data_IF_789272868952
#
_entry.id   IF_789272868952
#
_cell.length_a   1.000
_cell.length_b   1.000
_cell.length_c   1.000
_cell.angle_alpha   90.00
_cell.angle_beta   90.00
_cell.angle_gamma   90.00
#
_symmetry.space_group_name_H-M   'P 1'
#
loop_
_entity.id
_entity.type
_entity.pdbx_description
1 polymer ?
#
# COMPACT_ATOMS: atom_id res chain seq x y z
N UNK A 1 10.63 11.69 -0.77
CA UNK A 1 10.55 10.02 -1.16
C UNK A 1 11.42 9.33 -2.09
N UNK A 2 11.30 8.20 -1.50
CA UNK A 2 12.27 7.50 -1.49
C UNK A 2 12.51 6.67 -2.97
N UNK A 3 13.25 6.61 -4.01
CA UNK A 3 13.16 5.99 -5.08
C UNK A 3 13.07 4.56 -5.44
N UNK A 4 13.15 4.15 -4.52
CA UNK A 4 13.80 2.58 -4.82
C UNK A 4 12.24 1.61 -4.33
N UNK A 5 11.86 0.64 -4.77
CA UNK A 5 10.99 -0.20 -4.65
C UNK A 5 10.62 -0.86 -3.09
N UNK A 6 9.52 -0.69 -3.03
CA UNK A 6 9.41 -1.27 -1.89
C UNK A 6 9.36 -2.33 -1.05
N UNK A 7 9.96 -2.65 0.21
CA UNK A 7 10.72 -3.65 1.05
C UNK A 7 9.61 -4.27 2.49
N UNK A 8 8.58 -5.08 2.91
CA UNK A 8 8.27 -5.71 4.12
C UNK A 8 9.25 -5.88 4.47
N UNK A 9 9.68 -5.85 6.12
CA UNK A 9 9.81 -7.05 7.28
C UNK A 9 8.84 -6.77 8.33
N UNK A 10 9.23 -8.47 9.04
CA UNK A 10 7.98 -8.49 10.17
C UNK A 10 8.63 -9.84 11.08
N UNK A 11 8.89 -8.68 11.71
CA UNK A 11 9.71 -9.70 13.24
C UNK A 11 8.65 -9.77 14.61
N UNK A 12 7.42 -9.39 14.10
CA UNK A 12 6.22 -10.43 15.09
C UNK A 12 5.14 -10.14 14.85
N UNK A 13 4.30 -11.12 15.42
CA UNK A 13 2.70 -11.56 14.71
C UNK A 13 1.91 -11.03 15.56
N UNK A 14 1.12 -10.18 15.22
CA UNK A 14 -0.51 -9.42 15.73
C UNK A 14 -1.28 -9.23 14.16
N UNK A 15 -2.45 -10.10 14.41
CA UNK A 15 -2.79 -9.57 13.49
C UNK A 15 -3.24 -8.48 12.74
N UNK A 16 -3.27 -7.41 13.86
CA UNK A 16 -3.78 -5.75 13.31
C UNK A 16 -1.99 -5.26 13.09
N UNK A 17 -1.20 -5.29 13.59
CA UNK A 17 0.48 -4.84 13.25
C UNK A 17 0.91 -5.48 11.57
N UNK A 18 0.15 -7.21 11.49
CA UNK A 18 0.67 -7.48 9.86
C UNK A 18 -0.22 -6.67 8.56
N UNK A 19 -1.61 -6.74 9.37
CA UNK A 19 -2.54 -5.91 8.33
C UNK A 19 -2.17 -4.41 8.40
N UNK A 20 -1.96 -3.73 9.69
CA UNK A 20 -1.33 -2.07 9.22
C UNK A 20 0.01 -2.17 8.50
N UNK A 21 0.88 -2.79 8.21
CA UNK A 21 2.24 -3.08 7.83
C UNK A 21 1.68 -3.26 6.19
N UNK A 22 0.92 -4.17 5.93
CA UNK A 22 0.56 -4.96 4.46
C UNK A 22 -0.17 -3.45 4.28
N UNK A 23 -0.67 -2.93 4.89
CA UNK A 23 -1.49 -1.62 3.97
C UNK A 23 -0.30 -0.49 3.78
N UNK A 24 0.59 -0.13 4.22
CA UNK A 24 1.68 0.79 4.13
C UNK A 24 2.28 -0.11 2.81
N UNK A 25 2.59 -0.74 3.38
CA UNK A 25 3.29 -1.94 2.11
C UNK A 25 2.94 -1.55 0.73
N UNK A 26 1.38 -1.49 0.39
CA UNK A 26 0.92 -1.74 -0.79
C UNK A 26 0.68 0.12 -0.99
N UNK A 27 0.55 0.65 0.08
CA UNK A 27 0.07 2.18 -0.23
C UNK A 27 1.71 2.47 -0.91
N UNK A 28 2.66 2.34 -0.24
CA UNK A 28 4.14 2.61 -0.77
C UNK A 28 4.53 2.37 -2.42
N UNK A 29 3.87 0.80 -2.44
CA UNK A 29 3.76 0.14 -3.90
C UNK A 29 3.18 1.46 -4.85
N UNK A 30 1.80 1.51 -4.63
CA UNK A 30 0.90 2.84 -5.34
C UNK A 30 1.56 4.08 -5.29
N UNK A 31 2.56 4.71 -4.07
CA UNK A 31 2.81 5.99 -4.57
C UNK A 31 3.90 5.84 -5.41
N UNK A 32 4.71 4.46 -5.54
CA UNK A 32 5.79 4.29 -6.68
C UNK A 32 5.48 4.07 -8.09
N UNK A 33 4.20 3.25 -8.02
CA UNK A 33 3.94 3.35 -9.59
C UNK A 33 3.10 4.95 -10.19
N UNK A 34 2.97 5.36 -9.17
CA UNK A 34 1.97 6.72 -9.41
C UNK A 34 3.33 7.26 -10.06
N UNK A 35 4.31 7.61 -9.29
CA UNK A 35 5.91 8.33 -9.42
C UNK A 35 6.59 7.94 -11.11
N UNK A 36 6.28 6.58 -11.24
CA UNK A 36 7.03 5.78 -12.58
C UNK A 36 5.91 5.89 -14.13
N UNK A 37 4.55 6.22 -13.42
CA UNK A 37 3.77 6.73 -14.28
C UNK A 37 4.24 7.98 -15.03
N UNK A 38 4.47 9.29 -14.04
CA UNK A 38 4.93 10.51 -14.26
C UNK A 38 6.14 10.27 -15.12
N UNK A 39 7.28 9.93 -14.60
CA UNK A 39 8.39 9.12 -15.53
C UNK A 39 7.97 9.50 -17.00
N UNK A 40 7.50 8.09 -17.53
CA UNK A 40 6.92 7.64 -18.43
C UNK A 40 6.13 9.03 -19.61
N UNK A 41 5.50 8.72 -18.98
CA UNK A 41 4.45 10.62 -19.65
C UNK A 41 5.58 11.35 -19.59
N UNK A 42 6.25 11.97 -18.84
CA UNK A 42 7.81 13.06 -19.41
C UNK A 42 8.47 12.33 -20.50
N UNK A 43 8.71 11.30 -20.38
CA UNK A 43 9.31 10.69 -21.59
C UNK A 43 9.07 10.88 -23.12
N UNK A 44 7.52 10.15 -23.14
CA UNK A 44 6.78 10.59 -23.70
C UNK A 44 7.00 11.73 -24.49
N UNK A 45 7.01 12.52 -23.90
CA UNK A 45 6.78 14.05 -24.11
C UNK A 45 7.78 14.36 -25.14
N UNK A 46 9.00 13.70 -25.33
CA UNK A 46 10.58 14.03 -25.83
C UNK A 46 11.07 12.71 -26.67
N UNK A 47 10.04 11.83 -26.69
CA UNK A 47 10.54 10.86 -27.95
C UNK A 47 10.12 11.11 -29.35
N UNK A 48 10.21 11.29 -29.91
CA UNK A 48 10.17 11.41 -31.74
C UNK A 48 9.93 10.39 -32.40
N UNK A 49 10.86 8.84 -31.81
CA UNK A 49 10.47 7.36 -32.43
C UNK A 49 9.32 6.86 -32.38
N UNK A 50 8.61 6.39 -32.82
CA UNK A 50 7.45 5.76 -33.10
C UNK A 50 7.50 4.41 -32.36
N UNK A 51 8.42 3.87 -32.68
CA UNK A 51 8.86 2.58 -31.80
C UNK A 51 8.66 2.64 -30.57
N UNK A 52 9.84 3.82 -30.00
CA UNK A 52 9.75 4.05 -28.23
C UNK A 52 8.69 4.39 -28.18
N UNK A 53 7.83 5.27 -29.03
CA UNK A 53 6.38 6.10 -27.95
C UNK A 53 5.68 4.59 -27.66
N UNK A 54 5.33 3.91 -28.61
CA UNK A 54 4.81 2.60 -28.71
C UNK A 54 5.16 1.68 -27.65
N UNK A 55 6.28 1.37 -27.26
CA UNK A 55 6.53 1.15 -25.67
C UNK A 55 6.73 1.37 -24.68
N UNK A 56 6.48 2.89 -24.39
CA UNK A 56 6.40 3.54 -23.58
C UNK A 56 4.52 3.88 -23.55
N UNK A 57 4.09 3.61 -24.44
CA UNK A 57 2.53 3.35 -24.18
C UNK A 57 2.02 1.86 -23.73
N UNK A 58 2.81 0.70 -23.92
CA UNK A 58 2.78 -0.54 -23.39
C UNK A 58 3.12 -0.67 -21.95
N UNK A 59 4.28 0.22 -21.06
CA UNK A 59 4.34 0.53 -20.41
C UNK A 59 3.96 1.39 -19.28
N UNK A 60 3.33 2.50 -19.84
CA UNK A 60 2.08 2.82 -19.34
C UNK A 60 0.72 2.42 -18.74
N UNK A 61 0.30 1.67 -19.67
CA UNK A 61 -1.06 0.25 -19.30
C UNK A 61 -0.65 -0.44 -18.30
N UNK A 62 0.70 -1.13 -18.46
CA UNK A 62 1.40 -1.93 -17.39
C UNK A 62 0.77 -1.42 -15.94
N UNK A 63 1.50 -0.20 -15.87
CA UNK A 63 1.81 0.83 -14.59
C UNK A 63 0.20 1.02 -13.95
N UNK A 64 -0.77 1.21 -15.07
CA UNK A 64 -2.27 1.90 -14.89
C UNK A 64 -2.86 0.82 -14.09
N UNK A 65 -2.18 -0.87 -14.75
CA UNK A 65 -2.97 -2.08 -13.96
C UNK A 65 -2.27 -2.50 -12.85
N UNK A 66 -1.28 -1.82 -12.80
CA UNK A 66 -0.45 -2.13 -11.24
C UNK A 66 -1.19 -1.10 -10.40
N UNK A 67 -0.99 0.24 -10.63
CA UNK A 67 -1.83 1.48 -9.82
C UNK A 67 -3.18 0.68 -9.69
N UNK A 68 -4.23 0.47 -10.07
CA UNK A 68 -5.53 0.05 -10.10
C UNK A 68 -5.41 -1.85 -9.02
N UNK A 69 -4.86 -2.33 -9.50
CA UNK A 69 -4.53 -3.47 -8.13
C UNK A 69 -3.87 -3.20 -6.86
N UNK A 70 -3.14 -2.76 -7.30
CA UNK A 70 -2.58 -1.69 -5.31
C UNK A 70 -3.39 -0.45 -4.98
N UNK A 71 -3.91 -0.08 -5.35
CA UNK A 71 -5.17 0.50 -4.95
C UNK A 71 -6.19 -0.18 -4.04
N UNK A 72 -6.94 -1.17 -4.98
CA UNK A 72 -7.89 -2.02 -4.64
C UNK A 72 -7.53 -2.56 -3.19
N UNK A 73 -6.20 -3.39 -3.22
CA UNK A 73 -5.48 -3.89 -1.99
C UNK A 73 -5.10 -3.13 -1.12
N UNK A 74 -4.65 -2.04 -1.00
CA UNK A 74 -4.13 -0.57 -0.03
C UNK A 74 -6.07 -0.78 0.28
N UNK A 75 -7.12 -0.23 -0.08
CA UNK A 75 -8.16 -0.34 0.17
C UNK A 75 -8.78 -1.15 1.26
N UNK A 76 -8.71 -1.89 0.42
CA UNK A 76 -9.36 -3.56 1.35
C UNK A 76 -8.51 -3.82 2.54
N UNK A 77 -6.73 -3.42 2.56
CA UNK A 77 -6.29 -3.54 4.05
C UNK A 77 -7.00 -2.27 5.11
N UNK A 78 -7.36 -1.12 4.42
CA UNK A 78 -7.57 0.01 5.17
C UNK A 78 -9.01 -0.14 5.61
N UNK A 79 -9.94 -0.98 5.08
CA UNK A 79 -10.81 -1.74 6.10
C UNK A 79 -10.65 -2.24 6.95
N UNK A 80 -9.97 -3.15 6.34
CA UNK A 80 -9.54 -5.28 7.29
C UNK A 80 -9.40 -3.88 8.89
N UNK A 81 -8.00 -3.10 8.13
CA UNK A 81 -7.39 -2.30 9.44
C UNK A 81 -8.19 -1.69 10.59
N UNK A 82 -9.42 -0.83 9.95
CA UNK A 82 -10.46 -0.45 10.64
C UNK A 82 -11.40 -1.43 11.04
N UNK A 83 -11.76 -2.15 10.81
CA UNK A 83 -12.81 -3.67 11.42
C UNK A 83 -11.53 -4.05 12.27
N UNK A 84 -10.62 -4.25 12.67
CA UNK A 84 -9.64 -4.89 13.27
C UNK A 84 -9.83 -3.88 14.60
N UNK A 85 -9.84 -2.30 14.53
CA UNK A 85 -9.67 -1.34 15.55
C UNK A 85 -10.66 -1.21 16.31
N UNK A 86 -11.89 -1.13 15.48
CA UNK A 86 -13.12 -0.94 15.99
C UNK A 86 -13.85 -1.75 17.01
N UNK A 87 -14.07 -0.34 18.03
CA UNK A 87 -14.73 -0.88 19.65
C UNK A 87 -15.71 -2.08 19.98
N UNK A 88 -16.23 -2.71 18.35
CA UNK A 88 -17.13 -3.75 18.71
C UNK A 88 -16.69 -4.27 18.89
N UNK A 89 -15.78 -4.97 17.88
CA UNK A 89 -15.10 -6.42 17.21
C UNK A 89 -14.09 -6.34 18.08
N UNK A 90 -14.67 -7.25 19.35
CA UNK A 90 -14.05 -7.93 20.11
C UNK A 90 -14.87 -9.56 19.58
N UNK A 91 -14.59 -10.01 18.54
CA UNK A 91 -14.65 -11.31 18.37
C UNK A 91 -13.47 -11.37 19.00
N UNK A 92 -13.19 -12.68 19.86
CA UNK A 92 -12.03 -13.31 20.53
C UNK A 92 -11.21 -14.16 19.25
N UNK A 93 -10.91 -13.27 18.16
CA UNK A 93 -9.85 -13.71 17.88
C UNK A 93 -8.14 -13.29 19.20
N UNK A 94 -7.66 -14.13 18.96
CA UNK A 94 -6.58 -14.41 20.16
C UNK A 94 -5.37 -12.74 19.96
N UNK A 95 -5.95 -11.70 19.71
CA UNK A 95 -5.48 -10.51 19.34
C UNK A 95 -4.53 -10.08 20.73
N UNK A 96 -3.49 -10.67 19.99
CA UNK A 96 -2.36 -10.41 22.18
C UNK A 96 -2.45 -9.36 22.69
N UNK A 97 -3.07 -9.52 24.18
CA UNK A 97 -3.49 -8.68 25.10
C UNK A 97 -2.61 -7.91 25.62
N UNK A 98 -1.33 -8.18 25.47
CA UNK A 98 -0.19 -7.05 25.87
C UNK A 98 -0.27 -5.66 24.60
N UNK A 99 -0.49 -5.86 23.59
CA UNK A 99 -0.97 -4.52 22.52
C UNK A 99 -1.98 -3.34 22.96
N UNK A 100 -2.86 -3.47 23.57
CA UNK A 100 -4.33 -3.37 23.52
C UNK A 100 -3.76 -2.78 24.89
N UNK A 101 -3.30 -2.80 25.64
CA UNK A 101 -2.79 -2.45 27.02
C UNK A 101 -2.88 -0.99 27.40
N UNK A 102 -2.17 -0.25 25.77
CA UNK A 102 -1.49 0.95 25.73
C UNK A 102 -2.63 1.76 25.24
N UNK A 103 -3.92 1.51 24.87
CA UNK A 103 -5.00 2.56 25.30
C UNK A 103 -5.78 2.74 26.42
N UNK A 104 -6.01 2.04 27.29
CA UNK A 104 -7.11 2.03 28.27
C UNK A 104 -6.16 2.70 29.53
N UNK A 105 -5.18 3.18 29.24
CA UNK A 105 -4.92 3.93 30.51
C UNK A 105 -4.40 5.56 29.95
N UNK A 106 -5.76 6.21 29.82
CA UNK A 106 -5.36 7.42 30.38
C UNK A 106 -7.12 7.97 30.70
N UNK A 107 -7.13 7.43 31.68
CA UNK A 107 -7.98 7.76 33.44
C UNK A 107 -8.86 9.16 33.01
N UNK A 108 -10.04 9.26 33.70
CA UNK A 108 -10.46 9.00 34.88
C UNK A 108 -11.65 7.98 35.07
#
# INVERSE_FOLDING_TARGET
>A
MTDSKPQIHVNNYSPSLLVAKLHCYFRDFLDYYEIEKGRVLSSMETVEDEQEQEELRQKLQKLSEQIAYMGAVSDSLSAANRLLHAKGVVVKLELDEDIYKIYNSTEP
#
